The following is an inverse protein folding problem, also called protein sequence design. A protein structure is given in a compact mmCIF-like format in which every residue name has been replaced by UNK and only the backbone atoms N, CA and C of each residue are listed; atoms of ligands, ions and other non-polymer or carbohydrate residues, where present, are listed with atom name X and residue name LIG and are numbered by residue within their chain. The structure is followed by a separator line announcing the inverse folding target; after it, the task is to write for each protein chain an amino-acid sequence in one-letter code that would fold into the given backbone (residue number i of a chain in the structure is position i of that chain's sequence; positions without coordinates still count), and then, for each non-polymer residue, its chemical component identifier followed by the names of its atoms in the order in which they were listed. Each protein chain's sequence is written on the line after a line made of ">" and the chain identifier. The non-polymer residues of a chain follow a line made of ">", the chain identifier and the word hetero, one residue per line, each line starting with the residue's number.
data_IF_228534508625
#
_entry.id   IF_228534508625
#
_cell.length_a   1.000
_cell.length_b   1.000
_cell.length_c   1.000
_cell.angle_alpha   90.00
_cell.angle_beta   90.00
_cell.angle_gamma   90.00
#
_symmetry.space_group_name_H-M   'P 1'
#
loop_
_entity.id
_entity.type
_entity.pdbx_description
1 polymer ?
#
# COMPACT_ATOMS: atom_id res chain seq x y z
N UNK A 1 -2.00 7.60 -11.15
CA UNK A 1 -3.09 7.39 -9.64
C UNK A 1 -3.62 6.04 -10.50
N UNK A 2 -3.39 5.25 -9.09
CA UNK A 2 -3.87 4.14 -9.51
C UNK A 2 -5.53 4.08 -9.76
N UNK A 3 -5.49 3.31 -11.14
CA UNK A 3 -7.55 2.89 -11.47
C UNK A 3 -7.00 4.10 -12.82
N UNK A 4 -6.11 5.19 -13.01
CA UNK A 4 -6.21 5.68 -14.33
C UNK A 4 -5.39 5.25 -15.36
N UNK A 5 -5.01 4.28 -15.40
CA UNK A 5 -4.85 3.58 -16.66
C UNK A 5 -2.95 3.15 -16.55
N UNK A 6 -2.49 4.05 -15.64
CA UNK A 6 -1.04 3.65 -15.39
C UNK A 6 -0.76 2.33 -14.67
N UNK A 7 -1.73 1.48 -14.20
CA UNK A 7 -1.24 0.50 -12.82
C UNK A 7 -0.19 -0.28 -12.93
N UNK A 8 0.15 -0.85 -14.32
CA UNK A 8 0.94 -1.88 -14.87
C UNK A 8 2.30 -1.08 -14.60
N UNK A 9 2.68 0.13 -15.17
CA UNK A 9 3.68 1.24 -15.33
C UNK A 9 4.48 1.17 -13.35
N UNK A 10 3.32 1.72 -12.69
CA UNK A 10 3.26 1.79 -11.30
C UNK A 10 3.82 0.76 -10.54
N UNK A 11 2.65 -0.71 -10.73
CA UNK A 11 3.53 -1.60 -10.58
C UNK A 11 5.05 -2.31 -10.81
N UNK A 12 5.40 -1.90 -11.90
CA UNK A 12 6.65 -2.36 -12.41
C UNK A 12 7.84 -1.08 -11.78
N UNK A 13 7.21 0.05 -11.39
CA UNK A 13 8.14 0.99 -10.45
C UNK A 13 8.02 0.25 -8.99
N UNK A 14 7.41 -0.51 -8.20
CA UNK A 14 7.64 -0.77 -7.18
C UNK A 14 8.22 -1.86 -7.18
N UNK A 15 8.09 -3.10 -8.12
CA UNK A 15 8.56 -4.26 -8.23
C UNK A 15 10.37 -3.77 -8.41
N UNK A 16 10.62 -3.00 -9.26
CA UNK A 16 12.42 -2.34 -9.33
C UNK A 16 12.73 -2.01 -8.35
N UNK A 17 11.85 -0.80 -7.72
CA UNK A 17 12.63 -0.40 -5.92
C UNK A 17 12.79 -1.68 -5.22
N UNK A 18 11.77 -2.05 -5.24
CA UNK A 18 12.44 -3.98 -4.03
C UNK A 18 13.57 -4.75 -4.72
N UNK A 19 13.47 -4.49 -6.13
CA UNK A 19 14.91 -5.12 -6.73
C UNK A 19 16.46 -4.04 -6.01
N UNK A 20 15.95 -2.57 -6.31
CA UNK A 20 16.93 -1.98 -5.75
C UNK A 20 17.18 -1.27 -4.10
N UNK A 21 16.67 -2.36 -3.40
CA UNK A 21 16.69 -2.54 -2.15
C UNK A 21 16.38 -0.87 -1.59
N UNK A 22 14.74 -0.32 -2.20
CA UNK A 22 14.46 0.87 -1.61
C UNK A 22 13.89 0.52 -0.16
N UNK A 23 13.85 1.39 0.87
CA UNK A 23 12.97 0.94 1.96
C UNK A 23 11.84 0.64 1.94
N UNK A 24 10.91 1.58 1.45
CA UNK A 24 9.43 1.85 1.36
C UNK A 24 9.07 2.37 0.04
N UNK A 25 7.71 1.61 0.25
CA UNK A 25 6.93 2.17 -1.21
C UNK A 25 5.55 2.80 -0.56
N UNK A 26 5.25 4.24 -1.36
CA UNK A 26 4.16 5.03 -0.48
C UNK A 26 3.02 5.16 -1.50
N UNK A 27 1.64 4.78 -0.34
CA UNK A 27 -0.04 4.69 -1.76
C UNK A 27 0.20 6.00 -1.12
N UNK A 28 -0.77 6.85 -1.66
CA UNK A 28 -1.11 8.24 -1.40
C UNK A 28 -3.22 7.64 -1.60
N UNK A 29 -3.89 8.06 -0.91
CA UNK A 29 -5.39 8.12 -0.75
C UNK A 29 -6.06 8.94 -0.73
N UNK A 30 -6.43 9.23 -1.85
CA UNK A 30 -7.30 10.90 -2.54
C UNK A 30 -9.06 10.01 -2.76
N UNK A 31 -9.51 11.39 -3.33
CA UNK A 31 -10.89 10.79 -4.00
C UNK A 31 -11.04 9.71 -5.45
N UNK A 32 -9.85 8.95 -5.30
CA UNK A 32 -9.82 7.98 -6.22
C UNK A 32 -9.50 6.64 -5.56
N UNK A 33 -8.77 6.09 -6.14
CA UNK A 33 -8.41 4.34 -5.46
C UNK A 33 -8.17 4.58 -3.96
N UNK A 34 -8.31 3.39 -3.17
CA UNK A 34 -8.25 3.09 -1.77
C UNK A 34 -7.28 2.80 -2.21
N UNK A 35 -6.16 3.48 -0.82
CA UNK A 35 -4.74 2.64 -0.96
C UNK A 35 -4.37 1.10 -0.29
N UNK A 36 -5.39 0.77 0.71
CA UNK A 36 -5.47 -0.79 1.14
C UNK A 36 -5.68 -1.98 -0.34
N UNK A 37 -6.02 -1.46 -0.87
CA UNK A 37 -6.33 -2.22 -2.46
C UNK A 37 -5.19 -2.38 -3.25
N UNK A 38 -4.82 -1.06 -3.14
CA UNK A 38 -3.32 -1.27 -3.97
C UNK A 38 -1.96 -1.67 -3.08
N UNK A 39 -1.91 -1.30 -1.86
CA UNK A 39 -0.67 -2.09 -0.64
C UNK A 39 -0.85 -3.23 -0.96
N UNK A 40 -2.32 -3.69 -0.70
CA UNK A 40 -1.94 -5.36 -0.58
C UNK A 40 -1.77 -6.24 -2.63
N UNK A 41 -1.78 -5.45 -3.31
CA UNK A 41 -1.66 -5.74 -4.89
C UNK A 41 0.09 -6.08 -4.96
N UNK A 42 0.85 -4.75 -4.25
CA UNK A 42 2.16 -4.43 -4.41
C UNK A 42 2.88 -5.31 -3.56
N UNK A 43 2.27 -5.56 -2.12
CA UNK A 43 2.79 -6.73 -1.20
C UNK A 43 2.54 -7.80 -2.07
N UNK A 44 1.60 -8.64 -2.96
CA UNK A 44 1.92 -9.78 -3.19
C UNK A 44 2.75 -9.85 -4.49
N UNK A 45 3.60 -8.94 -4.68
CA UNK A 45 4.47 -8.80 -6.03
C UNK A 45 5.85 -7.91 -6.05
N UNK A 46 6.08 -8.17 -4.29
CA UNK A 46 7.42 -7.79 -3.69
C UNK A 46 7.45 -8.55 -2.60
N UNK A 47 8.95 -8.58 -2.43
CA UNK A 47 9.64 -9.43 -0.96
C UNK A 47 10.10 -9.22 0.00
N UNK A 48 10.86 -7.70 -0.06
CA UNK A 48 11.44 -6.92 1.26
C UNK A 48 10.95 -5.38 1.09
N UNK A 49 10.93 -4.53 0.15
CA UNK A 49 10.09 -3.39 0.68
C UNK A 49 9.34 -3.43 1.84
N UNK A 50 9.41 -2.17 2.43
CA UNK A 50 8.04 -1.91 3.01
C UNK A 50 6.77 -1.38 2.47
N UNK A 51 5.76 -1.15 2.95
CA UNK A 51 4.63 -0.53 2.05
C UNK A 51 3.76 0.20 2.84
N UNK A 52 3.14 1.62 2.50
CA UNK A 52 3.03 1.81 3.93
C UNK A 52 1.79 3.06 2.68
N UNK A 53 1.11 3.30 3.84
CA UNK A 53 -0.26 4.65 3.23
C UNK A 53 0.54 6.18 3.11
N UNK A 54 -0.01 6.43 3.01
CA UNK A 54 0.47 8.28 2.97
C UNK A 54 -0.69 9.01 2.16
N UNK A 55 -1.61 9.58 3.34
CA UNK A 55 -2.42 8.75 4.46
C UNK A 55 -3.53 7.62 4.09
N UNK A 56 -3.91 7.25 5.04
CA UNK A 56 -5.42 6.34 5.12
C UNK A 56 -6.25 7.48 5.32
N UNK A 57 -7.33 7.49 4.71
CA UNK A 57 -8.43 8.66 4.74
C UNK A 57 -9.26 8.11 5.74
N UNK A 58 -8.72 8.68 7.14
CA UNK A 58 -9.11 8.22 8.30
C UNK A 58 -10.91 8.80 8.24
N UNK A 59 -11.14 10.23 7.76
CA UNK A 59 -12.55 10.39 8.03
C UNK A 59 -13.54 9.75 7.20
N UNK A 60 -13.26 8.44 6.61
CA UNK A 60 -13.94 8.03 6.10
C UNK A 60 -14.05 6.49 6.87
N UNK A 61 -13.48 6.27 7.93
CA UNK A 61 -13.38 5.04 8.64
C UNK A 61 -13.95 4.95 9.99
N UNK A 62 -14.06 4.04 10.18
CA UNK A 62 -14.35 3.63 11.72
C UNK A 62 -13.07 2.77 12.46
N UNK A 63 -12.82 3.38 13.43
CA UNK A 63 -11.51 3.25 13.90
C UNK A 63 -11.18 1.37 13.92
N UNK A 64 -12.10 0.36 14.33
CA UNK A 64 -12.16 -1.06 14.53
C UNK A 64 -12.07 -1.27 12.69
N UNK A 65 -12.56 -0.73 11.97
CA UNK A 65 -12.34 -1.38 10.73
C UNK A 65 -10.87 -0.92 10.08
N UNK A 66 -10.16 0.42 10.50
CA UNK A 66 -8.56 0.73 10.18
C UNK A 66 -8.21 -0.13 10.71
N UNK A 67 -7.90 -0.64 12.01
CA UNK A 67 -7.55 -1.82 12.52
C UNK A 67 -7.40 -3.17 11.96
N UNK A 68 -8.31 -3.28 11.72
CA UNK A 68 -8.50 -4.69 10.90
C UNK A 68 -8.07 -4.76 9.61
N UNK A 69 -7.74 -3.52 8.85
CA UNK A 69 -7.69 -3.42 7.44
C UNK A 69 -5.59 -3.23 7.75
N UNK A 70 -5.65 -2.60 8.45
CA UNK A 70 -3.57 -2.54 9.21
C UNK A 70 -3.71 -3.66 9.40
N UNK A 71 -3.85 -4.91 9.97
CA UNK A 71 -3.37 -6.07 10.98
C UNK A 71 -3.46 -7.25 9.95
N UNK A 72 -4.59 -7.39 8.73
CA UNK A 72 -4.88 -7.64 7.70
C UNK A 72 -3.53 -7.41 6.57
N UNK A 73 -3.46 -6.11 6.18
CA UNK A 73 -2.52 -5.92 5.60
C UNK A 73 -0.36 -6.00 6.26
N UNK A 74 -0.72 -6.16 7.02
CA UNK A 74 0.86 -6.69 8.32
C UNK A 74 0.86 -8.15 7.83
N UNK A 75 -0.67 -8.86 8.05
CA UNK A 75 0.02 -9.95 7.73
C UNK A 75 0.21 -10.52 6.31
N UNK A 76 -0.52 -10.06 5.35
CA UNK A 76 -0.22 -10.33 3.98
C UNK A 76 1.07 -9.67 3.65
N UNK A 77 1.22 -9.00 3.67
CA UNK A 77 2.53 -8.62 3.73
C UNK A 77 3.98 -9.09 4.02
N UNK A 78 3.54 -9.82 5.11
CA UNK A 78 4.83 -10.58 5.83
C UNK A 78 5.50 -9.44 7.07
N UNK A 79 4.59 -8.57 7.61
CA UNK A 79 5.01 -7.26 8.56
C UNK A 79 5.99 -6.27 7.86
N UNK A 80 5.62 -6.18 6.72
CA UNK A 80 6.12 -4.76 5.83
C UNK A 80 5.33 -3.82 5.44
N UNK A 81 4.18 -3.94 6.27
CA UNK A 81 3.21 -2.57 6.00
C UNK A 81 3.33 -1.86 7.41
N UNK A 82 2.94 -0.58 6.56
CA UNK A 82 3.28 0.60 7.48
C UNK A 82 1.88 1.99 7.52
N UNK A 83 1.75 1.43 8.74
CA UNK A 83 0.21 2.94 8.61
C UNK A 83 0.69 3.89 8.89
N UNK A 84 0.00 4.87 8.10
CA UNK A 84 0.19 6.48 7.78
C UNK A 84 -1.12 7.04 7.73
N UNK A 85 -1.57 7.91 8.78
CA UNK A 85 -2.38 8.56 9.13
C UNK A 85 -2.79 10.10 9.21
#
# INVERSE_FOLDING_TARGET
>A
YWGAGMDADNLAVAVEADRLGYAVCWAAEAYGSDAPTVLAYVAAKTERIDIGSAILQIPARQPAMTAMTAATLDSLSGGRFRLGL
#
